data_IF_337511094930
#
_entry.id   IF_337511094930
#
_cell.length_a   1.000
_cell.length_b   1.000
_cell.length_c   1.000
_cell.angle_alpha   90.00
_cell.angle_beta   90.00
_cell.angle_gamma   90.00
#
_symmetry.space_group_name_H-M   'P 1'
#
loop_
_entity.id
_entity.type
_entity.pdbx_description
1 polymer ?
#
# COMPACT_ATOMS: atom_id res chain seq x y z
N UNK A 1 -43.69 -7.36 -21.46
CA UNK A 1 -43.13 -8.89 -20.76
C UNK A 1 -41.18 -8.11 -20.51
N UNK A 2 -41.15 -7.42 -18.89
CA UNK A 2 -39.60 -6.98 -18.54
C UNK A 2 -38.70 -8.35 -18.73
N UNK A 3 -37.81 -8.49 -19.31
CA UNK A 3 -36.90 -9.17 -19.06
C UNK A 3 -35.32 -8.31 -17.64
N UNK A 4 -35.89 -9.29 -16.84
CA UNK A 4 -35.05 -9.31 -15.48
C UNK A 4 -33.77 -9.01 -16.16
N UNK A 5 -32.86 -8.19 -16.46
CA UNK A 5 -31.52 -8.56 -16.86
C UNK A 5 -30.59 -8.97 -15.42
N UNK A 6 -30.78 -9.83 -14.83
CA UNK A 6 -29.71 -10.41 -13.88
C UNK A 6 -28.25 -10.11 -14.47
N UNK A 7 -27.84 -9.07 -13.61
CA UNK A 7 -26.38 -8.19 -13.96
C UNK A 7 -25.58 -9.73 -12.81
N UNK A 8 -25.08 -10.94 -13.52
CA UNK A 8 -24.26 -11.49 -12.82
C UNK A 8 -22.98 -10.73 -13.32
N UNK A 9 -22.05 -10.57 -11.97
CA UNK A 9 -20.50 -9.68 -12.42
C UNK A 9 -20.01 -11.10 -13.20
N UNK A 10 -18.93 -10.84 -13.97
CA UNK A 10 -18.28 -11.76 -15.12
C UNK A 10 -16.96 -12.29 -14.16
N UNK A 11 -15.90 -13.17 -14.23
CA UNK A 11 -15.64 -13.08 -13.71
C UNK A 11 -14.37 -12.28 -13.32
N UNK A 12 -14.09 -11.39 -14.45
CA UNK A 12 -12.91 -10.25 -14.60
C UNK A 12 -13.35 -9.29 -13.30
N UNK A 13 -14.68 -9.08 -13.19
CA UNK A 13 -15.18 -7.89 -12.04
C UNK A 13 -14.92 -8.75 -10.47
N UNK A 14 -15.11 -9.77 -10.51
CA UNK A 14 -14.81 -10.85 -9.44
C UNK A 14 -14.01 -10.85 -9.21
N UNK A 15 -12.44 -10.88 -10.07
CA UNK A 15 -11.13 -10.61 -9.47
C UNK A 15 -10.60 -9.04 -9.02
N UNK A 16 -11.16 -8.37 -9.58
CA UNK A 16 -11.10 -6.80 -9.66
C UNK A 16 -11.10 -6.63 -8.62
N UNK A 17 -12.80 -6.95 -7.92
CA UNK A 17 -13.57 -6.66 -6.77
C UNK A 17 -12.35 -7.28 -5.49
N UNK A 18 -11.69 -8.54 -5.80
CA UNK A 18 -10.86 -9.47 -4.88
C UNK A 18 -9.13 -8.32 -4.56
N UNK A 19 -9.07 -7.38 -6.13
CA UNK A 19 -7.86 -7.02 -6.24
C UNK A 19 -7.56 -5.80 -5.09
N UNK A 20 -9.30 -5.19 -5.40
CA UNK A 20 -9.41 -3.98 -4.29
C UNK A 20 -9.37 -3.94 -2.89
N UNK A 21 -9.79 -4.87 -2.67
CA UNK A 21 -10.11 -5.80 -1.28
C UNK A 21 -8.38 -5.99 -0.83
N UNK A 22 -7.77 -6.22 -1.52
CA UNK A 22 -5.87 -6.56 -1.26
C UNK A 22 -5.38 -4.97 -0.86
N UNK A 23 -5.77 -4.42 -1.73
CA UNK A 23 -5.60 -2.57 -1.75
C UNK A 23 -5.79 -2.02 -0.37
N UNK A 24 -7.45 -1.84 -0.13
CA UNK A 24 -7.61 -1.63 1.18
C UNK A 24 -6.79 -2.36 1.92
N UNK A 25 -6.58 -3.43 2.23
CA UNK A 25 -5.63 -4.23 3.67
C UNK A 25 -4.65 -3.43 3.54
N UNK A 26 -3.92 -3.62 2.02
CA UNK A 26 -2.57 -2.24 2.52
C UNK A 26 -2.70 -1.52 2.80
N UNK A 27 -3.22 -0.71 2.62
CA UNK A 27 -3.53 0.89 2.93
C UNK A 27 -3.87 0.78 4.65
N UNK A 28 -4.66 -0.16 5.25
CA UNK A 28 -5.05 -0.09 6.42
C UNK A 28 -4.04 -0.40 7.53
N UNK A 29 -3.07 -1.54 6.64
CA UNK A 29 -1.68 -1.67 7.08
C UNK A 29 -0.77 -0.66 7.20
N UNK A 30 -0.49 -0.03 6.25
CA UNK A 30 0.75 1.26 5.87
C UNK A 30 -0.19 2.43 6.85
N UNK A 31 1.57 3.46 7.42
CA UNK A 31 1.15 4.60 8.11
C UNK A 31 0.41 5.61 7.56
N UNK A 32 -0.53 6.65 7.67
CA UNK A 32 -1.12 7.71 7.22
C UNK A 32 0.33 8.27 6.00
N UNK A 33 -0.42 8.32 4.67
CA UNK A 33 0.88 9.48 4.10
C UNK A 33 0.94 8.10 3.17
N UNK A 34 0.68 7.19 2.12
CA UNK A 34 1.07 6.21 1.26
C UNK A 34 1.12 7.14 0.09
N UNK A 35 2.13 6.76 -0.38
CA UNK A 35 2.80 7.23 -1.78
C UNK A 35 2.01 6.76 -3.00
N UNK A 36 1.19 7.81 -3.44
CA UNK A 36 0.23 7.66 -4.24
C UNK A 36 0.83 6.65 -5.84
N UNK A 37 1.80 7.44 -6.08
CA UNK A 37 2.74 6.54 -7.48
C UNK A 37 2.99 5.03 -7.06
N UNK A 38 3.11 4.68 -5.84
CA UNK A 38 3.12 3.36 -5.47
C UNK A 38 1.99 2.72 -5.18
N UNK A 39 1.08 3.31 -5.31
CA UNK A 39 -0.05 2.53 -4.39
C UNK A 39 -1.02 2.46 -5.90
N UNK A 40 -0.58 3.20 -7.27
CA UNK A 40 -0.70 2.96 -8.48
C UNK A 40 -0.05 1.88 -9.07
N UNK A 41 1.05 1.60 -8.97
CA UNK A 41 2.17 1.20 -9.67
C UNK A 41 1.59 -0.58 -8.70
N UNK A 42 1.35 -0.20 -7.15
CA UNK A 42 0.94 -1.93 -6.54
C UNK A 42 -0.16 -2.58 -7.49
N UNK A 43 -1.08 -1.71 -7.53
CA UNK A 43 -2.61 -2.15 -8.08
C UNK A 43 -2.38 -2.66 -9.50
N UNK A 44 -1.72 -1.93 -10.32
CA UNK A 44 -1.21 -2.28 -11.27
C UNK A 44 -0.86 -3.46 -11.51
N UNK A 45 0.64 -3.71 -11.05
CA UNK A 45 1.12 -5.55 -10.51
C UNK A 45 0.25 -6.36 -10.38
N UNK A 46 -0.42 -6.07 -9.62
CA UNK A 46 -1.70 -7.22 -8.98
C UNK A 46 -2.63 -7.69 -10.19
N UNK A 47 -2.99 -6.30 -11.11
CA UNK A 47 -4.25 -6.29 -11.71
C UNK A 47 -3.01 -7.05 -13.08
N UNK A 48 -1.90 -6.99 -13.50
CA UNK A 48 -1.03 -7.47 -14.43
C UNK A 48 -0.60 -8.94 -14.46
N UNK A 49 -0.61 -9.55 -13.71
CA UNK A 49 -0.50 -11.06 -12.62
C UNK A 49 -2.17 -11.67 -13.25
N UNK A 50 -3.06 -11.37 -13.05
CA UNK A 50 -4.25 -11.39 -13.56
C UNK A 50 -4.58 -11.76 -15.04
N UNK A 51 -3.66 -11.13 -15.86
CA UNK A 51 -4.24 -10.79 -17.18
C UNK A 51 -4.54 -12.05 -17.86
N UNK A 52 -5.30 -12.31 -18.41
CA UNK A 52 -5.38 -13.46 -19.42
C UNK A 52 -4.75 -13.28 -20.80
N UNK A 53 -4.04 -12.45 -21.12
CA UNK A 53 -3.28 -12.07 -22.28
C UNK A 53 -4.24 -11.71 -23.93
N UNK A 54 -5.22 -11.87 -23.95
CA UNK A 54 -5.95 -12.11 -24.95
C UNK A 54 -6.10 -10.58 -26.14
N UNK A 55 -6.08 -9.81 -25.09
CA UNK A 55 -6.14 -8.38 -25.69
C UNK A 55 -4.82 -7.54 -25.35
N UNK A 56 -4.55 -7.26 -26.52
CA UNK A 56 -3.38 -6.04 -26.71
C UNK A 56 -3.27 -5.23 -25.83
N UNK A 57 -4.04 -4.05 -25.29
CA UNK A 57 -3.45 -2.95 -24.50
C UNK A 57 -3.52 -3.69 -22.72
N UNK A 58 -4.21 -4.82 -21.89
CA UNK A 58 -3.64 -5.32 -21.24
C UNK A 58 -1.62 -6.10 -21.69
N UNK A 59 -1.97 -6.80 -22.46
CA UNK A 59 -0.85 -8.32 -22.68
C UNK A 59 0.11 -7.17 -23.16
N UNK A 60 0.57 -5.94 -23.41
CA UNK A 60 1.22 -5.00 -24.17
C UNK A 60 1.39 -3.88 -23.26
N UNK A 61 0.17 -2.92 -23.30
CA UNK A 61 0.06 -1.42 -22.41
C UNK A 61 -0.05 -1.39 -20.97
N UNK A 62 -0.10 -2.90 -20.21
CA UNK A 62 0.23 -2.64 -18.67
C UNK A 62 1.45 -2.93 -18.30
N UNK A 63 2.38 -3.81 -18.85
CA UNK A 63 3.97 -3.66 -18.93
C UNK A 63 4.65 -2.78 -19.27
N UNK A 64 3.87 -2.11 -20.33
CA UNK A 64 4.47 -0.71 -20.52
C UNK A 64 4.65 0.37 -19.35
N UNK A 65 3.05 0.60 -19.14
CA UNK A 65 2.39 1.44 -18.04
C UNK A 65 3.39 0.96 -16.87
N UNK A 66 3.51 -0.57 -16.24
CA UNK A 66 4.23 -0.50 -14.78
C UNK A 66 6.03 -0.31 -15.16
N UNK A 67 6.56 -0.10 -16.27
CA UNK A 67 8.01 0.06 -16.31
C UNK A 67 8.16 1.32 -15.86
N UNK A 68 6.85 2.15 -16.85
CA UNK A 68 7.32 3.64 -16.66
C UNK A 68 7.14 4.07 -15.39
N UNK A 69 6.08 3.62 -14.43
CA UNK A 69 5.77 3.73 -12.90
C UNK A 69 6.83 3.76 -12.13
N UNK A 70 7.39 2.46 -12.62
CA UNK A 70 9.06 2.48 -11.67
C UNK A 70 9.92 2.87 -12.53
N UNK A 71 10.05 3.89 -13.10
CA UNK A 71 11.18 4.69 -13.49
C UNK A 71 10.69 5.69 -13.12
N UNK A 72 9.42 6.43 -12.52
CA UNK A 72 9.05 7.21 -11.55
C UNK A 72 9.27 7.28 -10.53
N UNK A 73 8.61 6.02 -9.74
CA UNK A 73 9.61 5.84 -8.39
C UNK A 73 11.10 5.77 -8.32
N UNK A 74 11.77 5.14 -8.91
CA UNK A 74 13.35 4.91 -9.23
C UNK A 74 14.04 6.46 -9.30
N UNK A 75 13.28 7.35 -9.28
CA UNK A 75 13.66 8.62 -9.60
C UNK A 75 14.14 8.80 -10.77
N UNK A 76 14.32 8.05 -12.04
CA UNK A 76 14.64 8.25 -13.21
C UNK A 76 13.78 8.54 -14.43
N UNK A 77 12.67 9.10 -13.94
CA UNK A 77 11.69 9.33 -14.81
C UNK A 77 11.79 10.97 -15.31
N UNK A 78 10.87 11.41 -16.26
CA UNK A 78 11.08 12.49 -16.73
C UNK A 78 8.87 13.19 -17.07
N UNK A 79 9.05 14.60 -16.76
CA UNK A 79 7.46 14.72 -17.84
C UNK A 79 7.07 14.58 -18.90
N UNK A 80 8.12 14.26 -19.57
CA UNK A 80 7.80 13.32 -20.83
C UNK A 80 7.22 11.95 -20.40
N UNK A 81 7.60 11.33 -19.48
CA UNK A 81 7.14 9.79 -19.12
C UNK A 81 5.57 9.82 -18.49
N UNK A 82 5.75 10.79 -17.78
CA UNK A 82 4.49 11.45 -16.96
C UNK A 82 3.03 11.20 -18.00
N UNK A 83 3.77 12.62 -19.36
CA UNK A 83 2.56 12.85 -20.05
C UNK A 83 2.23 11.16 -20.88
N UNK A 84 3.26 10.55 -21.25
CA UNK A 84 2.88 8.91 -21.83
C UNK A 84 2.26 7.87 -21.24
N UNK A 85 2.92 8.40 -19.60
CA UNK A 85 2.17 7.88 -18.56
C UNK A 85 0.09 7.61 -18.42
N UNK A 86 -0.31 9.06 -18.83
CA UNK A 86 -1.35 9.42 -19.12
C UNK A 86 -1.79 9.16 -20.01
N UNK A 87 -1.39 9.14 -21.33
CA UNK A 87 -1.84 9.18 -22.49
C UNK A 87 -2.10 7.41 -22.80
N UNK A 88 -0.68 6.82 -22.61
CA UNK A 88 -1.25 5.04 -22.49
C UNK A 88 -2.36 4.61 -21.49
N UNK A 89 -2.11 5.05 -20.39
CA UNK A 89 -3.24 4.79 -19.28
C UNK A 89 -4.95 5.02 -20.05
N UNK A 90 -5.02 5.87 -20.61
CA UNK A 90 -6.14 6.49 -21.34
C UNK A 90 -6.54 5.39 -22.22
N UNK A 91 -5.68 4.85 -23.31
CA UNK A 91 -5.86 4.28 -24.45
C UNK A 91 -6.24 2.90 -23.85
N UNK A 92 -5.50 2.34 -22.79
CA UNK A 92 -5.69 1.14 -22.17
C UNK A 92 -7.08 1.16 -21.96
N UNK A 93 -7.59 1.82 -21.06
CA UNK A 93 -8.98 2.32 -20.37
C UNK A 93 -10.28 1.99 -21.24
N UNK A 94 -10.00 2.49 -22.45
CA UNK A 94 -11.20 2.84 -23.87
C UNK A 94 -10.85 1.85 -25.06
N UNK A 95 -9.82 0.60 -24.85
CA UNK A 95 -9.59 -0.13 -25.71
C UNK A 95 -9.49 -1.54 -24.97
N UNK A 96 -9.78 -1.59 -23.43
CA UNK A 96 -9.07 -2.93 -22.99
C UNK A 96 -10.91 -3.62 -22.89
N UNK A 97 -10.86 -5.28 -23.42
CA UNK A 97 -12.30 -5.90 -23.17
C UNK A 97 -12.79 -6.16 -22.54
N UNK A 98 -12.15 -5.99 -20.88
CA UNK A 98 -12.64 -5.98 -19.21
C UNK A 98 -12.24 -5.48 -18.26
N UNK A 99 -12.60 -5.70 -17.18
CA UNK A 99 -12.33 -5.08 -16.25
C UNK A 99 -11.39 -5.05 -15.38
N UNK A 100 -10.36 -6.07 -15.66
CA UNK A 100 -9.13 -6.01 -15.26
C UNK A 100 -7.93 -5.24 -16.00
N UNK A 101 -7.84 -4.47 -17.33
CA UNK A 101 -7.56 -3.55 -18.01
C UNK A 101 -8.28 -2.20 -17.48
N UNK A 102 -9.66 -2.33 -17.63
CA UNK A 102 -9.80 -0.80 -17.52
C UNK A 102 -9.91 -0.24 -15.93
N UNK A 103 -9.55 -0.80 -14.97
CA UNK A 103 -9.49 -1.08 -13.86
C UNK A 103 -8.03 -0.09 -13.27
N UNK A 104 -7.53 -0.93 -14.04
CA UNK A 104 -5.93 -1.09 -13.32
C UNK A 104 -5.67 0.22 -14.52
N UNK A 105 -6.00 0.70 -15.49
CA UNK A 105 -5.87 2.03 -16.20
C UNK A 105 -6.51 2.96 -15.65
N UNK A 106 -7.54 2.82 -15.27
CA UNK A 106 -8.31 3.87 -14.41
C UNK A 106 -7.56 4.04 -13.24
N UNK A 107 -7.22 3.22 -12.30
CA UNK A 107 -6.12 3.54 -10.90
C UNK A 107 -5.02 4.29 -11.68
N UNK A 108 -4.42 4.14 -12.17
CA UNK A 108 -3.32 5.10 -12.91
C UNK A 108 -3.85 6.13 -13.26
N UNK A 109 -5.00 6.79 -13.99
CA UNK A 109 -5.62 7.76 -14.31
C UNK A 109 -5.96 8.66 -12.93
N UNK A 110 -6.50 7.93 -12.38
CA UNK A 110 -6.91 8.62 -11.30
C UNK A 110 -5.57 9.58 -10.26
N UNK A 111 -4.62 8.12 -9.74
CA UNK A 111 -2.92 8.97 -9.60
C UNK A 111 -2.49 10.21 -9.91
N UNK A 112 -2.40 10.06 -11.34
CA UNK A 112 -1.63 11.05 -11.90
C UNK A 112 -2.07 11.80 -11.90
N UNK A 113 -3.64 12.55 -12.40
CA UNK A 113 -4.43 13.40 -12.79
C UNK A 113 -4.67 14.33 -11.20
N UNK A 114 -5.24 12.80 -9.66
CA UNK A 114 -5.67 13.73 -8.28
C UNK A 114 -4.09 13.87 -7.97
N UNK A 115 -3.35 13.47 -8.15
CA UNK A 115 -1.80 13.85 -6.58
C UNK A 115 -0.76 14.06 -7.69
N UNK A 116 -0.71 14.72 -8.81
CA UNK A 116 0.11 15.26 -10.12
C UNK A 116 1.29 15.59 -9.00
N UNK A 117 1.44 15.97 -8.21
CA UNK A 117 2.58 17.28 -7.47
C UNK A 117 3.83 16.21 -6.61
N UNK A 118 2.85 15.21 -6.62
CA UNK A 118 3.42 13.48 -6.00
C UNK A 118 4.31 12.66 -7.08
N UNK A 119 3.69 12.95 -7.90
CA UNK A 119 4.50 12.07 -9.44
C UNK A 119 5.80 13.31 -10.13
N UNK A 120 5.68 14.78 -9.86
CA UNK A 120 6.61 15.86 -10.37
C UNK A 120 7.78 15.86 -8.98
N UNK A 121 7.46 15.73 -7.77
CA UNK A 121 8.31 15.22 -6.78
C UNK A 121 9.30 14.26 -7.19
N UNK A 122 8.83 12.68 -7.15
CA UNK A 122 9.65 11.73 -8.27
C UNK A 122 10.72 12.40 -8.83
N UNK A 123 10.01 12.86 -9.80
CA UNK A 123 10.85 13.26 -10.82
C UNK A 123 12.16 14.20 -10.38
N UNK A 124 11.43 15.12 -10.31
CA UNK A 124 12.19 16.55 -9.96
C UNK A 124 13.81 16.41 -8.82
N UNK A 125 12.49 15.86 -7.37
CA UNK A 125 13.40 15.98 -6.36
C UNK A 125 14.07 14.22 -5.90
N UNK A 126 13.31 13.11 -6.89
CA UNK A 126 14.32 11.74 -6.44
C UNK A 126 13.60 11.39 -5.20
N UNK A 127 12.34 11.82 -4.80
CA UNK A 127 11.88 11.46 -3.57
C UNK A 127 10.74 11.14 -3.00
N UNK A 128 9.81 11.16 -2.01
CA UNK A 128 8.63 10.65 -1.98
C UNK A 128 8.07 11.63 -0.79
N UNK A 129 7.26 12.40 -1.51
CA UNK A 129 6.62 14.09 -0.19
C UNK A 129 6.80 13.07 1.16
N UNK A 130 5.96 11.56 1.40
CA UNK A 130 5.73 10.87 2.50
C UNK A 130 5.99 9.97 2.92
N UNK A 131 7.68 9.67 2.58
CA UNK A 131 8.25 8.43 2.53
C UNK A 131 9.34 8.98 3.77
N UNK A 132 10.03 10.20 3.81
CA UNK A 132 11.17 10.10 4.62
C UNK A 132 11.21 10.44 6.12
N UNK A 133 10.13 10.45 6.88
CA UNK A 133 9.56 10.78 8.00
C UNK A 133 8.94 9.15 8.58
N UNK A 134 7.85 8.46 7.86
CA UNK A 134 7.01 8.19 8.24
C UNK A 134 7.20 7.16 9.23
N UNK A 135 7.00 6.88 10.52
CA UNK A 135 7.35 5.79 11.39
C UNK A 135 5.94 4.21 10.83
N UNK A 136 6.77 3.32 11.06
CA UNK A 136 6.04 2.10 10.91
C UNK A 136 4.28 2.13 11.65
N UNK A 137 3.42 1.60 11.22
CA UNK A 137 1.90 1.67 11.68
C UNK A 137 2.34 1.32 12.70
N UNK A 138 2.48 0.53 13.19
CA UNK A 138 2.85 0.29 14.82
C UNK A 138 2.95 1.38 15.74
N UNK A 139 3.88 2.07 15.27
CA UNK A 139 4.71 3.17 15.71
C UNK A 139 3.58 4.43 15.75
N UNK A 140 3.11 4.23 14.52
CA UNK A 140 2.44 5.60 14.42
C UNK A 140 0.49 6.02 14.62
N UNK A 141 0.52 4.78 15.31
CA UNK A 141 -0.78 4.63 15.99
C UNK A 141 -0.55 4.40 17.34
N UNK A 142 0.66 4.35 17.45
CA UNK A 142 0.43 4.31 19.48
C UNK A 142 0.62 5.77 20.01
N UNK A 143 -0.22 5.65 20.51
CA UNK A 143 -0.88 6.92 21.29
C UNK A 143 0.33 7.81 21.74
N UNK A 144 1.56 7.19 22.30
CA UNK A 144 2.34 7.22 23.50
C UNK A 144 3.83 7.00 22.55
N UNK A 145 3.88 6.94 21.13
CA UNK A 145 4.72 6.64 19.61
C UNK A 145 5.78 5.84 20.59
N UNK A 146 5.75 5.11 21.21
CA UNK A 146 6.89 3.78 21.49
C UNK A 146 7.69 3.45 20.40
N UNK A 147 8.62 2.73 20.26
CA UNK A 147 9.47 2.70 19.39
C UNK A 147 9.44 0.72 19.39
N UNK A 148 8.29 0.17 18.92
CA UNK A 148 7.64 -1.06 18.89
C UNK A 148 8.56 -1.72 18.71
N UNK A 149 9.20 -1.75 16.95
CA UNK A 149 10.03 -2.48 16.08
C UNK A 149 11.26 -2.94 17.26
N UNK A 150 11.60 -1.79 18.00
CA UNK A 150 13.29 -1.74 18.68
C UNK A 150 12.71 -2.91 19.69
N UNK A 151 12.06 -2.30 20.46
CA UNK A 151 11.67 -3.18 21.97
C UNK A 151 11.45 -4.55 21.54
N UNK A 152 10.82 -5.19 20.41
CA UNK A 152 10.07 -6.09 19.74
C UNK A 152 12.02 -6.94 19.61
N UNK A 153 12.52 -6.47 18.38
CA UNK A 153 13.78 -7.02 18.22
C UNK A 153 15.00 -6.87 19.71
N UNK A 154 14.96 -6.45 20.84
CA UNK A 154 15.28 -6.21 21.79
C UNK A 154 15.19 -7.68 22.51
N UNK A 155 13.64 -7.95 22.62
CA UNK A 155 12.99 -9.13 23.04
C UNK A 155 13.74 -10.46 22.57
N UNK A 156 13.75 -10.65 20.86
CA UNK A 156 14.51 -11.63 20.02
C UNK A 156 15.78 -12.04 20.62
N UNK A 157 16.49 -10.87 21.02
CA UNK A 157 17.88 -11.28 21.60
C UNK A 157 17.88 -11.48 22.93
N UNK A 158 16.79 -11.59 23.94
CA UNK A 158 16.29 -11.42 25.24
C UNK A 158 17.04 -10.41 25.87
N UNK A 159 17.52 -9.50 25.68
CA UNK A 159 17.75 -8.54 25.96
C UNK A 159 16.52 -6.98 26.55
N UNK A 160 16.12 -7.97 27.72
CA UNK A 160 14.71 -7.63 28.38
C UNK A 160 14.75 -6.22 29.06
N UNK A 161 15.78 -6.23 29.88
CA UNK A 161 16.39 -4.97 30.73
C UNK A 161 16.30 -3.55 29.95
N UNK A 162 16.79 -4.12 28.42
CA UNK A 162 16.87 -2.84 27.75
C UNK A 162 15.77 -2.53 26.70
N UNK A 163 14.83 -3.71 26.23
CA UNK A 163 13.26 -3.21 26.12
C UNK A 163 12.68 -2.26 26.52
N UNK A 164 12.39 -2.97 28.06
CA UNK A 164 12.16 -2.04 29.16
C UNK A 164 12.64 -0.61 29.57
N UNK A 165 13.90 -0.29 29.13
CA UNK A 165 14.55 1.29 28.98
C UNK A 165 14.04 1.61 27.56
N UNK A 166 14.08 1.32 26.40
CA UNK A 166 13.56 1.63 25.62
C UNK A 166 12.30 1.90 25.46
N UNK A 167 11.39 1.10 25.91
CA UNK A 167 9.72 1.69 26.21
C UNK A 167 9.70 3.04 27.00
N UNK A 168 10.85 2.89 28.10
CA UNK A 168 10.15 3.99 29.37
C UNK A 168 10.60 5.21 28.78
N UNK A 169 11.18 5.26 27.95
CA UNK A 169 11.40 6.47 27.02
C UNK A 169 10.47 7.42 26.72
N UNK A 170 9.44 6.51 26.30
CA UNK A 170 7.90 7.05 26.29
C UNK A 170 6.75 6.87 26.55
N UNK A 171 6.89 5.90 27.24
CA UNK A 171 5.68 5.34 28.12
C UNK A 171 6.15 5.34 29.89
N UNK A 172 6.24 5.86 30.75
CA UNK A 172 6.63 5.67 31.69
C UNK A 172 6.27 4.13 32.23
N UNK A 173 5.13 4.22 32.35
CA UNK A 173 3.89 3.25 32.84
C UNK A 173 3.89 1.91 32.40
N UNK A 174 4.67 1.37 31.82
CA UNK A 174 4.93 0.17 31.13
C UNK A 174 4.01 -0.95 31.03
N UNK A 175 3.84 -1.33 32.60
CA UNK A 175 3.31 -2.57 33.21
C UNK A 175 1.67 -1.98 33.01
N UNK A 176 1.36 -0.97 33.65
CA UNK A 176 -0.22 -0.47 33.61
C UNK A 176 -0.78 -0.75 31.60
N UNK A 177 0.16 0.07 31.37
CA UNK A 177 0.14 -0.13 29.49
C UNK A 177 -0.26 -1.40 29.08
N UNK A 178 0.94 -2.00 29.82
CA UNK A 178 0.35 -3.66 28.61
C UNK A 178 -0.70 -4.26 29.83
N UNK A 179 -1.12 -3.82 30.57
CA UNK A 179 -2.23 -4.25 31.06
C UNK A 179 -4.16 -3.93 29.95
N UNK A 180 -4.09 -3.01 30.12
CA UNK A 180 -5.42 -1.75 29.79
C UNK A 180 -5.11 -1.12 28.80
N UNK A 181 -4.07 -1.09 27.45
CA UNK A 181 -3.70 -0.66 26.32
C UNK A 181 -4.87 -1.47 25.04
N UNK A 182 -5.95 -0.48 24.37
CA UNK A 182 -6.59 -1.10 23.82
C UNK A 182 -5.59 -2.00 22.31
N UNK A 183 -4.27 -1.44 22.01
CA UNK A 183 -3.15 -2.13 21.37
C UNK A 183 -3.79 -1.96 19.72
N UNK A 184 -4.00 -0.61 19.49
CA UNK A 184 -4.45 0.29 18.19
C UNK A 184 -3.01 -0.82 17.32
N UNK A 185 -1.73 -0.66 17.62
CA UNK A 185 -0.80 -1.03 16.50
C UNK A 185 -0.82 -2.44 16.37
N UNK A 186 -1.91 -3.41 16.98
CA UNK A 186 -2.21 -4.96 16.34
C UNK A 186 -3.02 -4.62 15.20
N UNK A 187 -4.11 -3.61 15.20
CA UNK A 187 -5.08 -4.00 14.45
C UNK A 187 -4.31 -3.62 12.72
N UNK A 188 -3.22 -2.87 12.69
CA UNK A 188 -2.46 -2.37 11.61
C UNK A 188 -1.23 -2.86 11.24
N UNK A 189 -1.26 -4.03 12.03
CA UNK A 189 0.04 -4.71 11.74
C UNK A 189 0.62 -4.87 10.21
N UNK A 190 1.64 -4.54 9.45
CA UNK A 190 2.08 -4.95 8.40
C UNK A 190 2.20 -6.99 8.20
N UNK A 191 1.96 -7.27 9.52
CA UNK A 191 1.57 -8.98 9.14
C UNK A 191 0.35 -9.53 9.11
N UNK A 192 -0.59 -8.30 9.81
CA UNK A 192 -1.88 -9.04 9.47
C UNK A 192 -1.98 -9.29 7.25
N UNK A 193 -1.33 -8.91 6.26
CA UNK A 193 -1.06 -9.29 5.17
C UNK A 193 -0.47 -10.41 4.91
N UNK A 194 -0.08 -10.93 5.73
CA UNK A 194 0.77 -12.21 5.55
C UNK A 194 0.18 -13.48 6.17
N UNK A 195 0.42 -13.46 7.34
CA UNK A 195 -0.25 -14.11 8.11
C UNK A 195 -1.34 -13.53 9.81
N UNK A 196 -0.51 -13.50 10.55
CA UNK A 196 -1.43 -13.11 11.91
C UNK A 196 -0.57 -11.47 12.21
N UNK A 197 -1.67 -10.51 13.21
CA UNK A 197 -0.84 -9.75 13.45
C UNK A 197 0.45 -10.16 14.87
N UNK A 198 1.29 -9.86 15.07
CA UNK A 198 2.48 -9.52 16.29
C UNK A 198 1.37 -9.21 17.46
N UNK A 199 1.84 -10.45 18.30
CA UNK A 199 1.06 -9.89 19.51
C UNK A 199 1.68 -8.41 20.41
N UNK A 200 1.81 -7.66 20.13
CA UNK A 200 2.65 -6.39 20.77
C UNK A 200 2.59 -6.05 21.70
N UNK A 201 1.13 -5.97 22.53
CA UNK A 201 0.70 -6.28 23.80
C UNK A 201 1.41 -7.32 25.05
N UNK A 202 1.23 -8.68 24.13
CA UNK A 202 1.89 -9.77 24.84
C UNK A 202 2.88 -9.53 25.42
N UNK A 203 4.22 -9.09 23.90
CA UNK A 203 5.28 -8.79 23.95
C UNK A 203 6.07 -7.94 25.29
N UNK A 204 4.88 -6.53 25.16
CA UNK A 204 5.58 -5.59 26.18
C UNK A 204 5.25 -6.40 27.33
N UNK A 205 4.15 -7.08 27.80
CA UNK A 205 4.31 -8.03 29.09
C UNK A 205 4.85 -8.45 28.95
N UNK A 206 5.74 -9.19 28.50
CA UNK A 206 6.45 -10.19 28.55
C UNK A 206 7.89 -9.78 28.93
N UNK A 207 8.20 -8.99 28.40
CA UNK A 207 9.87 -7.86 28.83
C UNK A 207 9.69 -7.22 30.38
#
# INVERSE_FOLDING_TARGET
MSRLSIITPNKAQTVVEGLYRDVERRIIASPPGLCPVDMAAAFLKLCHAQTCGKCVPCRVGLGQLQVLLERVLDGKGSEEDLQLIEKTARVIKNSADCAIGTEAAEMVLRGVLGFRDDYLEHIHNKRCLFNIYQPVPCVALCPANVDIPGYIALISHERYADAVRLIRKDNPFVTSCAMVCEHPCEARCRRNMVDDAINIRALKRYA
#
